data_IF_033442495095
#
_entry.id   IF_033442495095
#
_cell.length_a   1.000
_cell.length_b   1.000
_cell.length_c   1.000
_cell.angle_alpha   90.00
_cell.angle_beta   90.00
_cell.angle_gamma   90.00
#
_symmetry.space_group_name_H-M   'P 1'
#
loop_
_entity.id
_entity.type
_entity.pdbx_description
1 polymer ?
#
# COMPACT_ATOMS: atom_id res chain seq x y z
N UNK A 1 -48.83 -37.21 -19.53
CA UNK A 1 -47.54 -37.78 -19.06
C UNK A 1 -46.16 -37.38 -19.55
N UNK A 2 -45.68 -36.30 -17.97
CA UNK A 2 -44.17 -35.36 -19.14
C UNK A 2 -43.28 -36.65 -18.94
N UNK A 3 -42.72 -36.32 -19.79
CA UNK A 3 -41.14 -37.28 -19.85
C UNK A 3 -40.24 -36.60 -19.15
N UNK A 4 -40.16 -36.93 -18.02
CA UNK A 4 -38.70 -36.28 -17.46
C UNK A 4 -37.10 -36.89 -18.39
N UNK A 5 -36.33 -35.73 -18.82
CA UNK A 5 -34.96 -36.06 -18.85
C UNK A 5 -34.14 -35.91 -18.07
N UNK A 6 -33.57 -37.30 -17.94
CA UNK A 6 -32.57 -37.33 -17.05
C UNK A 6 -31.18 -37.03 -17.96
N UNK A 7 -30.20 -36.56 -16.89
CA UNK A 7 -29.20 -35.61 -17.42
C UNK A 7 -28.47 -37.38 -17.82
N UNK A 8 -27.40 -37.26 -18.68
CA UNK A 8 -26.40 -38.21 -19.13
C UNK A 8 -24.91 -38.04 -18.40
N UNK A 9 -24.84 -38.79 -18.30
CA UNK A 9 -23.04 -39.14 -17.50
C UNK A 9 -22.02 -38.50 -18.22
N UNK A 10 -22.25 -38.15 -19.94
CA UNK A 10 -21.33 -37.24 -20.45
C UNK A 10 -21.80 -36.08 -20.57
N UNK A 11 -22.77 -35.40 -20.21
CA UNK A 11 -22.88 -34.09 -19.81
C UNK A 11 -22.22 -33.88 -18.41
N UNK A 12 -22.17 -34.55 -17.44
CA UNK A 12 -21.85 -34.58 -16.39
C UNK A 12 -20.65 -34.18 -16.33
N UNK A 13 -20.01 -34.43 -17.20
CA UNK A 13 -18.53 -35.28 -17.26
C UNK A 13 -17.49 -33.89 -17.82
N UNK A 14 -18.37 -33.73 -18.80
CA UNK A 14 -17.68 -32.42 -19.80
C UNK A 14 -18.37 -31.15 -18.64
N UNK A 15 -19.31 -30.69 -17.79
CA UNK A 15 -19.59 -29.78 -17.22
C UNK A 15 -18.44 -29.53 -16.08
N UNK A 16 -18.05 -30.14 -15.53
CA UNK A 16 -16.73 -30.86 -14.60
C UNK A 16 -15.65 -30.41 -14.95
N UNK A 17 -15.47 -31.15 -16.53
CA UNK A 17 -14.10 -30.28 -16.85
C UNK A 17 -13.29 -29.48 -17.05
N UNK A 18 -14.93 -28.55 -18.07
CA UNK A 18 -14.73 -27.07 -18.18
C UNK A 18 -14.47 -25.90 -16.63
N UNK A 19 -15.05 -26.74 -16.11
CA UNK A 19 -15.13 -26.01 -14.53
C UNK A 19 -13.56 -25.81 -13.90
N UNK A 20 -12.80 -27.53 -13.81
CA UNK A 20 -11.63 -27.37 -13.63
C UNK A 20 -10.70 -26.72 -14.42
N UNK A 21 -10.73 -26.22 -15.90
CA UNK A 21 -10.13 -25.67 -16.75
C UNK A 21 -10.21 -23.87 -16.19
N UNK A 22 -11.21 -23.55 -15.87
CA UNK A 22 -11.57 -22.37 -15.83
C UNK A 22 -10.85 -21.68 -14.42
N UNK A 23 -11.18 -22.72 -13.69
CA UNK A 23 -10.57 -22.60 -12.28
C UNK A 23 -9.15 -22.33 -11.76
N UNK A 24 -8.80 -23.00 -12.67
CA UNK A 24 -6.70 -23.41 -12.56
C UNK A 24 -6.52 -21.59 -12.71
N UNK A 25 -7.26 -21.10 -14.12
CA UNK A 25 -6.64 -19.89 -14.69
C UNK A 25 -6.87 -18.84 -14.23
N UNK A 26 -7.74 -18.82 -13.29
CA UNK A 26 -8.41 -18.22 -11.81
C UNK A 26 -7.21 -17.90 -11.12
N UNK A 27 -6.92 -18.91 -10.67
CA UNK A 27 -5.90 -19.18 -9.38
C UNK A 27 -4.78 -18.49 -9.67
N UNK A 28 -4.34 -18.50 -10.61
CA UNK A 28 -3.06 -18.31 -10.94
C UNK A 28 -2.83 -16.38 -10.96
N UNK A 29 -4.00 -16.21 -11.49
CA UNK A 29 -3.64 -14.67 -11.68
C UNK A 29 -4.21 -14.23 -10.24
N UNK A 30 -4.50 -14.55 -9.03
CA UNK A 30 -4.80 -14.02 -7.99
C UNK A 30 -3.59 -13.48 -7.27
N UNK A 31 -2.26 -14.37 -7.17
CA UNK A 31 -1.88 -14.09 -6.40
C UNK A 31 -1.18 -12.62 -6.96
N UNK A 32 -0.96 -12.26 -7.63
CA UNK A 32 -0.46 -10.88 -8.26
C UNK A 32 -1.22 -10.08 -7.90
N UNK A 33 -2.82 -10.15 -8.14
CA UNK A 33 -3.78 -8.90 -8.04
C UNK A 33 -3.66 -8.74 -6.42
N UNK A 34 -3.34 -9.48 -5.42
CA UNK A 34 -3.44 -9.56 -4.45
C UNK A 34 -2.03 -8.89 -3.60
N UNK A 35 -0.80 -8.45 -4.44
CA UNK A 35 -0.16 -8.09 -3.91
C UNK A 35 0.35 -6.28 -4.36
N UNK A 36 -0.51 -6.74 -5.73
CA UNK A 36 -1.04 -5.18 -6.22
C UNK A 36 -1.60 -4.28 -4.80
N UNK A 37 -3.16 -5.10 -4.74
CA UNK A 37 -3.73 -4.64 -3.83
C UNK A 37 -2.67 -4.01 -2.46
N UNK A 38 -1.86 -4.59 -1.88
CA UNK A 38 -1.80 -4.32 -0.50
C UNK A 38 -0.59 -3.46 -1.15
N UNK A 39 -0.04 -3.19 -2.40
CA UNK A 39 1.22 -2.20 -2.53
C UNK A 39 0.44 -0.75 -2.55
N UNK A 40 -1.13 -1.05 -2.92
CA UNK A 40 -2.04 0.14 -3.52
C UNK A 40 -2.45 0.51 -1.98
N UNK A 41 -2.95 -0.49 -0.49
CA UNK A 41 -3.09 -0.28 0.75
C UNK A 41 -1.95 0.75 1.30
N UNK A 42 -0.38 0.28 1.32
CA UNK A 42 0.90 1.03 1.40
C UNK A 42 1.23 2.26 0.58
N UNK A 43 0.60 2.16 -0.61
CA UNK A 43 0.92 3.84 -0.72
C UNK A 43 -0.11 4.81 -0.50
N UNK A 44 -1.27 4.46 -0.24
CA UNK A 44 -2.14 5.05 0.77
C UNK A 44 -2.23 5.37 1.97
N UNK A 45 -1.13 4.05 2.86
CA UNK A 45 -1.50 4.74 4.11
C UNK A 45 -0.71 5.55 4.41
N UNK A 46 1.07 5.86 3.17
CA UNK A 46 1.96 7.00 3.44
C UNK A 46 1.12 8.07 3.26
N UNK A 47 0.30 8.00 2.34
CA UNK A 47 -0.38 9.45 1.64
C UNK A 47 -1.29 9.80 3.12
N UNK A 48 -2.33 9.07 3.94
CA UNK A 48 -2.67 9.09 5.27
C UNK A 48 -1.56 9.91 6.19
N UNK A 49 -0.19 9.30 6.20
CA UNK A 49 0.72 9.85 7.26
C UNK A 49 1.30 11.14 6.83
N UNK A 50 1.74 11.44 5.37
CA UNK A 50 1.86 12.71 5.10
C UNK A 50 0.66 14.08 5.24
N UNK A 51 -0.39 13.21 5.39
CA UNK A 51 -1.89 14.02 6.01
C UNK A 51 -1.43 14.12 7.30
N UNK A 52 -0.96 12.93 8.15
CA UNK A 52 -1.17 13.59 9.70
C UNK A 52 0.12 14.21 9.95
N UNK A 53 1.22 14.23 9.20
CA UNK A 53 2.94 15.04 9.89
C UNK A 53 2.30 16.62 9.50
N UNK A 54 1.39 16.89 8.42
CA UNK A 54 0.97 18.22 7.85
C UNK A 54 -0.07 18.87 9.19
N UNK A 55 -0.66 17.60 10.00
CA UNK A 55 -1.40 18.22 11.10
C UNK A 55 -0.16 18.79 12.05
N UNK A 56 0.58 17.71 12.68
CA UNK A 56 1.51 18.06 13.23
C UNK A 56 2.47 19.29 13.12
N UNK A 57 2.80 19.38 11.78
CA UNK A 57 3.71 21.01 11.23
C UNK A 57 2.21 22.14 11.78
N UNK A 58 0.89 21.82 11.29
CA UNK A 58 0.02 23.25 11.47
C UNK A 58 0.06 23.46 13.00
N UNK A 59 0.55 22.57 14.23
CA UNK A 59 0.53 22.65 15.55
C UNK A 59 1.64 22.98 15.78
N UNK A 60 3.13 22.29 15.61
CA UNK A 60 4.48 22.91 16.05
C UNK A 60 5.28 23.69 14.98
N UNK A 61 4.69 23.99 13.88
CA UNK A 61 5.30 24.72 12.90
C UNK A 61 6.50 23.87 12.52
N UNK A 62 6.73 23.06 12.87
CA UNK A 62 7.69 22.08 12.20
C UNK A 62 7.85 20.31 11.47
N UNK A 63 8.50 19.74 10.94
CA UNK A 63 8.46 18.63 11.29
C UNK A 63 8.98 17.41 12.58
N UNK A 64 8.41 16.53 12.67
CA UNK A 64 9.52 15.81 13.89
C UNK A 64 10.68 15.52 13.24
N UNK A 65 11.50 15.59 14.28
CA UNK A 65 13.19 15.02 14.10
C UNK A 65 13.10 13.83 13.76
N UNK A 66 13.38 13.06 12.60
CA UNK A 66 13.82 11.51 12.26
C UNK A 66 13.82 10.78 13.79
N UNK A 67 14.63 11.39 14.99
CA UNK A 67 14.72 10.40 15.89
C UNK A 67 13.41 10.28 16.79
N UNK A 68 12.46 11.70 16.83
CA UNK A 68 11.32 11.35 17.74
C UNK A 68 10.47 10.80 16.99
N UNK A 69 10.32 10.69 15.52
CA UNK A 69 9.11 9.60 15.00
C UNK A 69 9.22 8.25 14.64
N UNK A 70 7.68 8.16 15.53
CA UNK A 70 7.68 6.71 15.79
C UNK A 70 7.49 5.77 14.47
N UNK A 71 8.54 4.51 14.91
CA UNK A 71 8.51 3.54 13.76
C UNK A 71 7.14 2.85 13.61
N UNK A 72 6.33 2.57 14.65
CA UNK A 72 5.01 1.97 14.70
C UNK A 72 4.20 2.19 15.75
N UNK A 73 3.06 2.10 15.90
CA UNK A 73 2.14 2.12 17.12
C UNK A 73 0.77 3.63 16.51
N UNK A 74 0.82 4.56 17.14
CA UNK A 74 0.19 5.93 17.25
C UNK A 74 1.56 6.99 17.36
N UNK A 75 1.20 7.86 16.18
CA UNK A 75 1.74 9.10 15.96
C UNK A 75 1.11 10.12 16.78
N UNK A 76 1.99 10.75 18.13
CA UNK A 76 0.94 11.85 18.75
C UNK A 76 1.79 13.24 18.70
N UNK A 77 1.57 14.11 20.03
CA UNK A 77 2.63 14.93 20.26
C UNK A 77 3.27 14.44 21.10
N UNK A 78 4.86 15.25 21.36
CA UNK A 78 5.71 14.81 22.34
C UNK A 78 4.91 14.73 23.34
N UNK A 79 3.66 15.93 24.09
CA UNK A 79 3.24 16.05 25.49
C UNK A 79 1.96 14.88 25.57
N UNK A 80 1.63 14.64 23.96
CA UNK A 80 0.75 13.44 24.31
C UNK A 80 -1.09 13.94 24.59
N UNK A 81 -1.41 15.54 23.75
CA UNK A 81 -1.75 16.23 23.87
C UNK A 81 -2.74 15.82 22.72
N UNK A 82 -2.53 16.21 21.81
CA UNK A 82 -2.95 15.51 20.23
C UNK A 82 -2.30 13.98 19.78
N UNK A 83 -3.49 13.09 19.12
CA UNK A 83 -3.08 12.03 18.54
C UNK A 83 -3.25 12.44 16.71
N UNK A 84 -2.21 12.77 15.87
CA UNK A 84 -2.14 13.07 14.64
C UNK A 84 -2.80 11.28 13.88
N UNK A 85 -2.24 9.77 14.40
CA UNK A 85 -2.28 9.41 13.81
C UNK A 85 -2.43 7.82 14.62
N UNK A 86 -3.18 6.98 14.73
CA UNK A 86 -3.95 6.08 15.85
C UNK A 86 -2.91 4.70 15.55
N UNK A 87 -2.85 4.26 13.88
CA UNK A 87 -1.91 3.48 13.53
C UNK A 87 -1.30 3.95 12.80
N UNK A 88 -0.01 3.62 13.02
CA UNK A 88 0.92 3.69 11.95
C UNK A 88 1.18 2.82 10.91
N UNK A 89 1.55 3.21 9.99
CA UNK A 89 2.23 1.48 8.36
C UNK A 89 3.50 1.02 9.06
N UNK A 90 3.70 0.06 8.64
CA UNK A 90 4.11 -1.60 9.97
C UNK A 90 5.85 -1.01 8.95
N UNK A 91 5.69 -0.68 7.66
CA UNK A 91 7.09 -0.91 7.27
C UNK A 91 7.35 0.63 6.50
N UNK A 92 7.75 1.35 7.02
CA UNK A 92 7.89 2.85 6.02
C UNK A 92 9.17 3.20 6.79
N UNK A 93 10.01 4.10 6.15
CA UNK A 93 11.50 5.03 6.41
C UNK A 93 10.53 6.10 6.35
N UNK A 94 10.84 6.94 7.44
CA UNK A 94 10.74 8.84 7.60
C UNK A 94 12.25 9.27 7.64
N UNK A 95 12.35 10.36 7.00
CA UNK A 95 13.30 11.28 6.96
C UNK A 95 13.38 12.30 6.74
N UNK A 96 13.34 13.23 7.92
CA UNK A 96 13.85 14.80 7.88
C UNK A 96 14.28 15.42 7.00
N UNK A 97 14.58 16.02 5.83
CA UNK A 97 15.58 17.26 5.24
C UNK A 97 15.50 18.52 6.00
N UNK A 98 14.65 18.68 6.36
CA UNK A 98 14.54 20.30 7.13
C UNK A 98 13.02 20.29 8.11
N UNK A 99 13.27 21.23 8.74
CA UNK A 99 12.64 21.65 9.33
C UNK A 99 10.84 21.67 8.39
N UNK A 100 11.18 21.87 7.43
CA UNK A 100 9.78 22.39 6.73
C UNK A 100 9.59 21.12 5.62
N UNK A 101 10.52 20.09 5.31
CA UNK A 101 10.19 19.12 4.10
C UNK A 101 10.73 17.86 5.08
N UNK A 102 10.39 16.53 4.61
CA UNK A 102 10.59 15.47 4.88
C UNK A 102 10.15 14.29 3.59
N UNK A 103 10.66 13.25 3.78
CA UNK A 103 10.46 12.09 3.11
C UNK A 103 9.83 10.77 3.67
N UNK A 104 9.02 10.27 3.16
CA UNK A 104 8.45 8.88 3.66
C UNK A 104 8.56 8.24 2.57
N UNK A 105 9.43 6.51 2.76
CA UNK A 105 9.82 6.06 1.81
C UNK A 105 9.10 4.46 2.40
N UNK A 106 8.60 3.41 1.13
CA UNK A 106 8.64 2.35 1.56
C UNK A 106 8.62 0.92 0.31
N UNK A 107 8.80 -0.05 0.72
CA UNK A 107 9.39 -1.29 -0.08
C UNK A 107 7.79 -1.91 -0.72
N UNK A 108 7.69 -1.78 -1.96
CA UNK A 108 6.54 -2.22 -2.61
C UNK A 108 6.85 -3.91 -2.76
N UNK A 109 5.85 -4.54 -2.98
CA UNK A 109 6.06 -6.03 -2.89
C UNK A 109 6.48 -6.50 -4.48
N UNK A 110 6.16 -5.61 -5.57
CA UNK A 110 6.00 -5.11 -6.79
C UNK A 110 7.16 -4.07 -7.18
N UNK A 111 8.25 -4.76 -7.35
CA UNK A 111 9.42 -3.92 -7.70
C UNK A 111 9.64 -3.03 -9.33
N UNK A 112 8.54 -3.51 -9.75
CA UNK A 112 8.26 -2.90 -11.73
C UNK A 112 7.60 -1.99 -11.28
N UNK A 113 6.90 -2.07 -10.51
CA UNK A 113 5.28 -1.00 -10.14
C UNK A 113 6.33 0.41 -10.27
N UNK A 114 5.35 0.98 -12.00
CA UNK A 114 5.61 2.20 -12.69
C UNK A 114 5.10 3.76 -11.90
N UNK A 115 4.88 3.18 -10.61
CA UNK A 115 4.78 4.51 -9.21
C UNK A 115 5.91 4.66 -8.80
N UNK A 116 6.90 3.98 -8.16
CA UNK A 116 8.09 3.67 -7.90
C UNK A 116 8.83 4.94 -8.61
N UNK A 117 9.52 4.89 -9.27
CA UNK A 117 10.84 5.63 -10.35
C UNK A 117 9.68 7.47 -10.55
N UNK A 118 8.02 6.94 -10.58
CA UNK A 118 7.26 7.95 -10.75
C UNK A 118 7.53 8.67 -9.50
N UNK A 119 6.79 8.52 -8.82
CA UNK A 119 7.31 8.94 -7.45
C UNK A 119 8.60 9.73 -6.73
N UNK A 120 9.84 9.11 -7.21
CA UNK A 120 10.91 9.97 -7.00
C UNK A 120 11.30 10.73 -7.70
N UNK A 121 10.77 10.98 -9.28
CA UNK A 121 10.79 11.73 -9.81
C UNK A 121 9.91 13.08 -9.18
N UNK A 122 8.70 13.08 -8.81
CA UNK A 122 7.68 13.76 -8.51
C UNK A 122 9.02 14.55 -7.12
N UNK A 123 9.39 13.50 -6.28
CA UNK A 123 9.39 14.14 -4.99
C UNK A 123 11.50 14.92 -5.77
N UNK A 124 11.64 14.97 -6.57
CA UNK A 124 13.34 15.21 -7.13
C UNK A 124 14.27 14.70 -6.82
N UNK A 125 13.68 12.98 -5.64
CA UNK A 125 15.10 11.71 -5.74
C UNK A 125 15.57 11.20 -6.64
N UNK A 126 17.14 10.68 -6.67
CA UNK A 126 17.37 9.97 -7.88
C UNK A 126 16.78 8.64 -7.72
N UNK A 127 17.06 7.96 -8.94
CA UNK A 127 16.29 6.58 -9.14
C UNK A 127 17.04 6.05 -9.07
N UNK A 128 18.09 5.46 -7.84
CA UNK A 128 19.06 4.72 -7.59
C UNK A 128 18.24 4.02 -6.47
N UNK A 129 17.45 4.52 -5.65
CA UNK A 129 16.52 3.41 -4.88
C UNK A 129 15.50 2.87 -5.16
N UNK A 130 15.52 1.75 -4.87
CA UNK A 130 14.00 0.71 -5.29
C UNK A 130 13.15 0.92 -4.90
N UNK A 131 13.02 2.48 -3.86
CA UNK A 131 11.71 2.31 -2.81
C UNK A 131 10.16 3.23 -3.44
N UNK A 132 9.22 3.11 -2.99
CA UNK A 132 8.14 4.24 -3.35
C UNK A 132 8.55 5.50 -2.48
N UNK A 133 8.17 6.80 -2.78
CA UNK A 133 8.59 7.75 -1.98
C UNK A 133 7.20 8.90 -1.97
N UNK A 134 7.22 9.45 -0.74
CA UNK A 134 6.36 10.57 -1.02
C UNK A 134 7.15 11.49 -0.10
N UNK A 135 6.85 12.86 -0.55
CA UNK A 135 7.70 13.65 -0.07
C UNK A 135 6.54 15.07 0.90
N UNK A 136 6.97 16.15 1.00
CA UNK A 136 6.07 16.81 1.60
C UNK A 136 5.47 17.54 1.43
N UNK A 137 6.09 17.86 0.02
CA UNK A 137 4.92 18.99 -1.14
C UNK A 137 5.34 18.45 -2.17
#
# INVERSE_FOLDING_TARGET
>A
MKKHHGFTLIELLVVISIIGVLTTLILANLSDARGRARDSQKKSELTQLKTALRLYYNDHQQYPATADMPTSGTFSDPDGDAVYMKKLPTDFTYTQIDDDSFTLSATLENASDLDIPTSQTACGIGTTNPEFVVCSD
#
